data_IF_407798848791
#
_entry.id   IF_407798848791
#
_cell.length_a   1.000
_cell.length_b   1.000
_cell.length_c   1.000
_cell.angle_alpha   90.00
_cell.angle_beta   90.00
_cell.angle_gamma   90.00
#
_symmetry.space_group_name_H-M   'P 1'
#
loop_
_entity.id
_entity.type
_entity.pdbx_description
1 polymer ?
#
# COMPACT_ATOMS: atom_id res chain seq x y z
N UNK A 1 -12.91 -11.19 -2.52
CA UNK A 1 -14.09 -11.79 -1.98
C UNK A 1 -15.34 -10.74 -2.46
N UNK A 2 -16.38 -10.67 -1.75
CA UNK A 2 -18.01 -9.90 -2.70
C UNK A 2 -17.85 -8.88 -1.18
N UNK A 3 -18.64 -7.82 -1.15
CA UNK A 3 -18.44 -7.10 -0.78
C UNK A 3 -19.40 -6.69 0.45
N UNK A 4 -20.29 -8.05 0.63
CA UNK A 4 -21.11 -8.36 1.64
C UNK A 4 -20.61 -9.23 2.50
N UNK A 5 -19.47 -10.22 2.35
CA UNK A 5 -18.92 -10.43 2.70
C UNK A 5 -17.72 -10.33 3.22
N UNK A 6 -17.18 -8.89 3.23
CA UNK A 6 -15.81 -8.30 3.87
C UNK A 6 -16.69 -7.30 4.80
N UNK A 7 -18.26 -6.78 4.25
CA UNK A 7 -19.18 -6.13 5.20
C UNK A 7 -18.57 -7.42 6.94
N UNK A 8 -19.50 -8.38 6.26
CA UNK A 8 -19.64 -9.79 6.83
C UNK A 8 -18.25 -9.36 8.12
N UNK A 9 -17.15 -9.45 7.58
CA UNK A 9 -16.08 -9.55 8.14
C UNK A 9 -15.54 -8.27 9.07
N UNK A 10 -16.37 -7.34 9.04
CA UNK A 10 -16.18 -5.97 9.71
C UNK A 10 -16.60 -6.43 10.79
N UNK A 11 -17.99 -6.45 10.84
CA UNK A 11 -19.22 -6.68 11.65
C UNK A 11 -18.57 -8.31 12.89
N UNK A 12 -17.64 -9.11 11.93
CA UNK A 12 -16.98 -10.03 13.10
C UNK A 12 -15.97 -9.38 13.76
N UNK A 13 -15.34 -8.59 13.40
CA UNK A 13 -13.85 -7.84 13.63
C UNK A 13 -12.95 -8.37 13.49
N UNK A 14 -13.07 -9.03 12.19
CA UNK A 14 -11.67 -10.02 11.76
C UNK A 14 -10.76 -9.19 10.41
N UNK A 15 -11.01 -7.80 10.40
CA UNK A 15 -9.91 -7.08 10.32
C UNK A 15 -9.18 -5.80 11.41
N UNK A 16 -7.83 -6.21 10.60
CA UNK A 16 -7.04 -5.04 11.57
C UNK A 16 -7.28 -4.28 11.22
N UNK A 17 -7.49 -3.66 9.76
CA UNK A 17 -7.45 -3.03 9.35
C UNK A 17 -8.27 -2.58 8.30
N UNK A 18 -9.19 -1.78 7.86
CA UNK A 18 -9.97 -1.77 6.29
C UNK A 18 -10.46 -0.73 6.01
N UNK A 19 -10.52 -0.35 4.95
CA UNK A 19 -11.11 1.31 4.32
C UNK A 19 -11.78 1.32 3.33
N UNK A 20 -12.53 2.36 2.74
CA UNK A 20 -13.42 2.57 1.47
C UNK A 20 -12.27 3.42 0.77
N UNK A 21 -11.46 2.79 -0.29
CA UNK A 21 -10.67 3.66 -1.60
C UNK A 21 -11.67 4.10 -2.83
N UNK A 22 -11.95 4.97 -3.23
CA UNK A 22 -13.13 5.32 -4.38
C UNK A 22 -14.09 4.43 -4.49
N UNK A 23 -14.50 3.85 -3.71
CA UNK A 23 -16.08 2.76 -3.14
C UNK A 23 -15.46 1.50 -3.50
N UNK A 24 -14.23 1.44 -3.11
CA UNK A 24 -13.95 -0.12 -3.66
C UNK A 24 -13.54 -0.46 -1.64
N UNK A 25 -13.81 -1.64 -1.13
CA UNK A 25 -13.16 -1.97 0.40
C UNK A 25 -12.17 -2.77 0.12
N UNK A 26 -10.65 -2.12 0.77
CA UNK A 26 -9.79 -2.60 1.24
C UNK A 26 -9.88 -2.80 2.70
N UNK A 27 -8.94 -4.13 2.88
CA UNK A 27 -8.78 -4.87 4.19
C UNK A 27 -7.74 -6.00 4.33
N UNK A 28 -7.01 -5.16 5.60
CA UNK A 28 -6.11 -6.76 6.22
C UNK A 28 -6.62 -7.75 6.97
N UNK A 29 -6.76 -8.59 6.95
CA UNK A 29 -7.70 -9.56 8.03
C UNK A 29 -6.54 -10.08 9.15
N UNK A 30 -6.51 -10.14 10.36
CA UNK A 30 -6.04 -10.74 11.84
C UNK A 30 -5.45 -11.87 11.09
N UNK A 31 -5.79 -13.10 10.59
CA UNK A 31 -5.40 -14.32 9.79
C UNK A 31 -4.29 -14.05 9.51
N UNK A 32 -4.32 -12.95 8.46
CA UNK A 32 -2.93 -12.50 7.40
C UNK A 32 -2.00 -12.58 8.02
N UNK A 33 -1.71 -11.83 9.56
CA UNK A 33 -0.82 -11.54 10.36
C UNK A 33 -0.40 -12.84 11.17
N UNK A 34 -1.22 -13.61 11.66
CA UNK A 34 -1.08 -14.27 12.71
C UNK A 34 -0.47 -15.77 11.99
N UNK A 35 -0.28 -15.67 10.20
CA UNK A 35 0.58 -16.64 9.81
C UNK A 35 1.93 -16.63 10.46
N UNK A 36 2.31 -18.25 11.03
CA UNK A 36 3.62 -18.51 11.28
C UNK A 36 5.03 -18.12 10.12
N UNK A 37 4.49 -17.81 9.03
CA UNK A 37 5.87 -17.77 8.33
C UNK A 37 7.01 -16.98 8.85
N UNK A 38 7.97 -17.31 8.69
CA UNK A 38 9.09 -16.23 8.82
C UNK A 38 8.73 -14.60 8.55
N UNK A 39 8.54 -14.63 7.43
CA UNK A 39 8.33 -13.26 6.99
C UNK A 39 6.83 -13.62 5.86
N UNK A 40 6.42 -12.62 5.88
CA UNK A 40 4.72 -12.35 4.95
C UNK A 40 4.70 -11.01 4.46
N UNK A 41 4.45 -10.68 3.02
CA UNK A 41 4.28 -9.19 2.55
C UNK A 41 2.85 -9.31 2.17
N UNK A 42 2.49 -8.28 2.47
CA UNK A 42 0.78 -7.35 1.98
C UNK A 42 1.33 -5.50 1.71
N UNK A 43 0.19 -6.09 0.39
CA UNK A 43 -0.01 -5.00 -0.26
C UNK A 43 -1.22 -3.81 0.21
N UNK A 44 -0.72 -2.88 1.01
CA UNK A 44 -1.70 -1.80 1.17
C UNK A 44 -1.49 -0.51 0.32
N UNK A 45 -2.66 0.38 0.63
CA UNK A 45 -2.15 1.78 0.50
C UNK A 45 -1.44 2.50 1.69
N UNK A 46 -1.53 3.62 1.68
CA UNK A 46 -0.26 4.42 2.50
C UNK A 46 -1.16 4.48 4.14
N UNK A 47 -2.72 4.53 3.67
CA UNK A 47 -3.84 4.86 4.94
C UNK A 47 -3.52 3.57 5.90
N UNK A 48 -3.83 2.40 4.79
CA UNK A 48 -4.13 0.93 5.94
C UNK A 48 -2.68 0.59 6.23
N UNK A 49 -1.80 0.98 5.91
CA UNK A 49 -0.08 0.64 6.04
C UNK A 49 0.08 1.67 7.24
N UNK A 50 -0.25 2.80 7.68
CA UNK A 50 0.09 3.39 8.75
C UNK A 50 -0.67 3.34 9.68
N UNK A 51 -2.15 2.84 9.58
CA UNK A 51 -2.89 2.07 10.75
C UNK A 51 -2.15 1.05 11.02
N UNK A 52 -1.88 -0.06 10.51
CA UNK A 52 -1.25 -1.18 10.75
C UNK A 52 -0.20 -0.75 11.59
N UNK A 53 1.06 -0.03 11.19
CA UNK A 53 2.61 0.44 11.99
C UNK A 53 1.66 1.19 13.92
N UNK A 54 0.77 1.57 13.56
CA UNK A 54 0.16 2.01 14.71
C UNK A 54 -0.32 1.23 15.84
N UNK A 55 -0.98 0.10 15.02
CA UNK A 55 -1.34 -1.27 15.85
C UNK A 55 -0.24 -2.33 16.47
N UNK A 56 0.30 -2.29 15.29
CA UNK A 56 1.83 -3.15 16.03
C UNK A 56 3.20 -2.69 15.05
N UNK A 57 3.61 -1.61 16.31
CA UNK A 57 4.58 -0.35 15.93
C UNK A 57 6.05 -1.04 15.80
N UNK A 58 6.16 -2.38 16.30
CA UNK A 58 7.50 -2.81 16.49
C UNK A 58 7.52 -4.16 15.53
N UNK A 59 6.45 -4.82 14.68
CA UNK A 59 6.15 -5.98 13.65
C UNK A 59 6.92 -5.66 11.92
N UNK A 60 5.78 -4.53 11.88
CA UNK A 60 5.74 -4.21 10.66
C UNK A 60 7.10 -3.50 9.78
N UNK A 61 7.69 -3.57 8.70
CA UNK A 61 8.46 -2.89 7.92
C UNK A 61 7.68 -2.23 6.98
N UNK A 62 7.64 -0.79 6.91
CA UNK A 62 6.92 -0.53 5.66
C UNK A 62 8.17 0.25 4.63
N UNK A 63 7.47 0.01 3.69
CA UNK A 63 8.31 0.16 2.42
C UNK A 63 7.32 1.23 1.36
N UNK A 64 7.75 2.44 0.87
CA UNK A 64 7.16 2.80 0.14
C UNK A 64 7.35 2.51 -1.27
N UNK A 65 6.60 2.27 -2.29
CA UNK A 65 6.82 2.48 -3.17
C UNK A 65 6.84 3.25 -4.56
N UNK A 66 7.22 4.66 -5.01
CA UNK A 66 7.32 5.91 -5.59
C UNK A 66 7.31 5.49 -7.38
N UNK A 67 6.75 6.32 -7.88
CA UNK A 67 7.38 6.56 -9.17
C UNK A 67 8.73 7.27 -9.54
N UNK A 68 8.97 6.97 -10.53
CA UNK A 68 10.59 7.40 -10.86
C UNK A 68 10.16 9.56 -10.79
N UNK A 69 8.71 9.87 -10.75
CA UNK A 69 8.46 11.11 -11.24
C UNK A 69 7.01 11.50 -11.01
N UNK A 70 6.26 12.43 -10.82
CA UNK A 70 4.84 13.07 -10.26
C UNK A 70 4.87 12.80 -12.43
N UNK A 71 5.05 13.21 -13.00
CA UNK A 71 5.05 13.62 -14.52
C UNK A 71 4.80 11.98 -15.27
N UNK A 72 5.68 10.95 -14.67
CA UNK A 72 5.59 9.52 -14.70
C UNK A 72 4.40 9.20 -14.60
N UNK A 73 4.17 8.94 -13.29
CA UNK A 73 2.95 8.97 -13.13
C UNK A 73 1.69 9.28 -13.60
N UNK A 74 1.64 10.49 -13.64
CA UNK A 74 0.39 11.17 -14.57
C UNK A 74 0.63 10.58 -15.98
N UNK A 75 1.50 10.45 -16.72
CA UNK A 75 1.40 9.99 -18.20
C UNK A 75 0.93 8.11 -18.10
N UNK A 76 1.24 7.70 -17.18
CA UNK A 76 0.92 6.42 -16.76
C UNK A 76 -0.53 6.27 -16.81
N UNK A 77 -1.12 7.37 -15.55
CA UNK A 77 -2.88 7.46 -15.77
C UNK A 77 -3.33 7.91 -17.17
N UNK A 78 -2.64 9.01 -17.94
CA UNK A 78 -3.24 9.01 -19.37
C UNK A 78 -3.18 7.92 -19.96
N UNK A 79 -2.40 7.00 -19.96
CA UNK A 79 -2.42 5.76 -20.81
C UNK A 79 -3.29 4.68 -20.89
N UNK A 80 -3.84 4.72 -19.49
CA UNK A 80 -5.10 3.62 -19.16
C UNK A 80 -6.62 4.24 -19.87
N UNK A 81 -6.30 5.33 -20.72
CA UNK A 81 -7.24 5.90 -21.52
C UNK A 81 -8.83 5.90 -20.82
N UNK A 82 -9.41 4.97 -19.86
CA UNK A 82 -10.59 5.22 -19.01
C UNK A 82 -11.18 6.39 -18.06
N UNK A 83 -9.78 7.22 -17.85
CA UNK A 83 -9.88 8.36 -16.96
C UNK A 83 -10.05 9.50 -17.47
N UNK A 84 -11.05 10.37 -16.84
CA UNK A 84 -11.38 11.51 -17.17
C UNK A 84 -9.91 12.37 -16.23
N UNK A 85 -9.56 13.44 -17.32
CA UNK A 85 -8.67 14.54 -16.34
C UNK A 85 -9.10 14.72 -15.03
N UNK A 86 -10.17 14.99 -14.44
CA UNK A 86 -11.03 15.17 -12.86
C UNK A 86 -10.25 14.30 -12.50
N UNK A 87 -10.47 12.74 -12.72
CA UNK A 87 -10.05 11.57 -11.99
C UNK A 87 -8.65 11.76 -11.88
N UNK A 88 -7.85 11.58 -13.15
CA UNK A 88 -6.11 11.69 -13.05
C UNK A 88 -5.41 12.69 -11.84
N UNK A 89 -6.53 14.45 -12.22
CA UNK A 89 -6.20 15.50 -11.25
C UNK A 89 -5.69 14.66 -9.27
N UNK A 90 -7.31 13.74 -9.29
CA UNK A 90 -7.11 13.70 -8.09
C UNK A 90 -6.37 12.42 -7.27
N UNK A 91 -6.13 11.61 -8.21
CA UNK A 91 -5.00 10.51 -8.28
C UNK A 91 -4.10 11.27 -7.91
N UNK A 92 -3.17 12.60 -8.73
CA UNK A 92 -2.26 12.93 -8.44
C UNK A 92 -2.27 13.41 -7.03
N UNK A 93 -3.46 14.46 -6.63
CA UNK A 93 -2.95 14.85 -5.66
C UNK A 93 -3.25 14.32 -4.35
N UNK A 94 -3.90 12.72 -4.56
CA UNK A 94 -4.00 11.76 -3.38
C UNK A 94 -2.37 11.23 -3.45
N UNK A 95 -1.69 11.10 -4.43
CA UNK A 95 -0.05 10.73 -4.60
C UNK A 95 0.45 11.66 -3.63
N UNK A 96 -0.05 12.84 -4.06
CA UNK A 96 0.97 13.83 -3.41
C UNK A 96 0.95 13.74 -1.61
N UNK A 97 0.08 13.97 -1.34
CA UNK A 97 -0.25 13.63 0.43
C UNK A 97 0.38 11.99 0.47
N UNK A 98 0.16 11.14 -0.61
CA UNK A 98 1.07 9.70 0.25
C UNK A 98 2.65 9.94 0.11
N UNK A 99 3.20 10.64 -0.89
CA UNK A 99 4.75 10.63 -0.76
C UNK A 99 4.83 11.73 0.24
N UNK A 100 3.88 12.50 0.59
CA UNK A 100 4.45 13.29 2.00
C UNK A 100 4.59 11.95 3.28
N UNK A 101 3.28 11.71 3.30
CA UNK A 101 3.44 10.50 4.29
C UNK A 101 4.18 9.41 4.51
N UNK A 102 5.15 9.00 2.83
CA UNK A 102 5.86 8.25 2.91
C UNK A 102 7.14 8.62 3.96
N UNK A 103 7.24 9.74 4.42
CA UNK A 103 8.59 9.67 5.43
C UNK A 103 8.37 8.90 6.66
N UNK A 104 7.52 9.18 7.19
CA UNK A 104 7.00 7.87 7.88
C UNK A 104 7.21 6.31 7.62
N UNK A 105 7.77 5.92 6.76
CA UNK A 105 7.77 4.89 6.08
C UNK A 105 9.36 4.05 6.97
N UNK A 106 9.59 3.09 6.82
CA UNK A 106 11.08 2.94 7.17
C UNK A 106 11.50 2.92 5.96
N UNK A 107 11.32 2.70 4.58
CA UNK A 107 12.19 2.82 3.26
C UNK A 107 10.99 3.34 2.17
N UNK A 108 12.00 4.48 1.33
CA UNK A 108 11.22 4.50 0.09
C UNK A 108 12.18 4.34 -1.12
N UNK A 109 10.91 3.86 -1.65
CA UNK A 109 12.21 3.33 -3.42
C UNK A 109 11.72 3.46 -4.26
N UNK A 110 12.20 4.39 -5.45
CA UNK A 110 12.20 4.78 -6.84
C UNK A 110 11.90 3.13 -7.45
N UNK A 111 10.42 2.74 -7.74
CA UNK A 111 10.00 2.11 -8.89
C UNK A 111 10.15 2.23 -10.16
N UNK A 112 11.48 2.54 -11.05
CA UNK A 112 12.13 2.47 -12.11
C UNK A 112 12.25 1.51 -12.76
N UNK A 113 12.85 0.37 -12.00
CA UNK A 113 12.84 -0.83 -13.02
C UNK A 113 12.88 -1.85 -11.80
N UNK A 114 11.87 -2.68 -12.41
CA UNK A 114 11.55 -3.78 -11.52
C UNK A 114 12.19 -4.96 -10.93
N UNK A 115 13.65 -4.91 -11.63
CA UNK A 115 14.56 -6.19 -11.49
C UNK A 115 15.34 -5.20 -9.91
N UNK A 116 15.65 -4.10 -10.40
CA UNK A 116 16.26 -3.21 -9.35
C UNK A 116 15.51 -2.81 -8.03
N UNK A 117 14.37 -2.77 -7.95
CA UNK A 117 13.22 -2.75 -7.05
C UNK A 117 13.47 -3.88 -6.32
N UNK A 118 12.96 -5.19 -6.96
CA UNK A 118 13.20 -6.71 -6.31
C UNK A 118 14.70 -7.03 -5.87
N UNK A 119 15.82 -6.31 -6.18
CA UNK A 119 16.85 -6.88 -5.64
C UNK A 119 17.15 -5.31 -4.42
N UNK A 120 16.70 -4.54 -4.39
CA UNK A 120 16.76 -3.68 -3.35
C UNK A 120 15.45 -4.27 -1.98
N UNK A 121 14.60 -4.53 -2.15
CA UNK A 121 13.50 -5.17 -1.09
C UNK A 121 14.33 -6.50 -0.81
N UNK A 122 15.08 -7.70 -1.51
CA UNK A 122 15.64 -8.39 -0.99
C UNK A 122 16.44 -7.96 -0.06
N UNK A 123 17.55 -6.84 -0.60
CA UNK A 123 18.77 -6.72 0.37
C UNK A 123 18.00 -6.14 1.73
N UNK A 124 16.79 -5.64 1.82
CA UNK A 124 16.07 -5.15 3.46
C UNK A 124 16.02 -5.85 3.40
N UNK A 125 15.10 -7.28 3.38
CA UNK A 125 14.65 -8.38 3.98
C UNK A 125 16.03 -9.02 4.47
N UNK A 126 17.07 -9.22 3.67
CA UNK A 126 18.35 -9.88 4.56
C UNK A 126 18.48 -8.97 5.80
N UNK A 127 18.31 -7.61 5.59
CA UNK A 127 19.05 -6.93 6.63
C UNK A 127 17.97 -7.48 8.05
N UNK A 128 16.78 -7.83 7.50
CA UNK A 128 16.01 -7.89 8.93
C UNK A 128 15.83 -9.21 9.77
N UNK A 129 16.46 -9.43 9.11
CA UNK A 129 16.71 -10.84 9.29
C UNK A 129 17.91 -11.30 10.17
#
# INVERSE_FOLDING_TARGET
ITRDKFLSLIQENEFLEWQDVHGELYGTTRSEFSNESEISFVILDVLGAMRIKKLLPNTPTLIFLKPPSREELANRLRKRSSETNSEIEKRLERYDMELHMSNLFDYSIVNSDIQETTDTIKEIIENIK
#
